data_IF_501664019267
#
_entry.id   IF_501664019267
#
_cell.length_a   1.000
_cell.length_b   1.000
_cell.length_c   1.000
_cell.angle_alpha   90.00
_cell.angle_beta   90.00
_cell.angle_gamma   90.00
#
_symmetry.space_group_name_H-M   'P 1'
#
loop_
_entity.id
_entity.type
_entity.pdbx_description
1 polymer ?
#
# COMPACT_ATOMS: atom_id res chain seq x y z
N UNK A 1 -3.80 12.36 -0.48
CA UNK A 1 -5.28 12.75 0.18
C UNK A 1 -5.25 12.18 1.48
N UNK A 2 -5.74 12.95 2.20
CA UNK A 2 -6.04 13.37 3.94
C UNK A 2 -5.66 11.90 4.41
N UNK A 3 -6.24 10.59 4.21
CA UNK A 3 -5.66 9.49 4.68
C UNK A 3 -3.97 9.23 4.51
N UNK A 4 -3.35 9.28 3.66
CA UNK A 4 -2.22 9.23 3.00
C UNK A 4 -1.08 9.96 4.12
N UNK A 5 -1.79 11.08 4.51
CA UNK A 5 -1.12 11.83 5.41
C UNK A 5 -1.26 11.51 6.84
N UNK A 6 -2.26 10.81 7.52
CA UNK A 6 -1.57 9.97 8.47
C UNK A 6 -1.61 8.87 8.92
N UNK A 7 -1.33 8.05 7.64
CA UNK A 7 -0.64 6.67 7.62
C UNK A 7 1.18 6.70 7.12
N UNK A 8 1.51 8.38 6.31
CA UNK A 8 2.60 8.27 5.93
C UNK A 8 3.48 7.33 5.27
N UNK A 9 2.52 7.33 3.88
CA UNK A 9 2.37 6.32 3.02
C UNK A 9 2.62 6.92 1.56
N UNK A 10 2.70 6.60 0.50
CA UNK A 10 3.00 6.96 -0.98
C UNK A 10 2.66 5.76 -1.93
N UNK A 11 1.91 5.62 -3.51
CA UNK A 11 1.96 4.79 -4.32
C UNK A 11 3.61 3.80 -4.24
N UNK A 12 3.00 2.77 -4.35
CA UNK A 12 4.89 1.68 -4.46
C UNK A 12 5.22 2.34 -6.11
N UNK A 13 4.39 2.70 -6.80
CA UNK A 13 5.16 3.00 -8.52
C UNK A 13 6.11 4.34 -8.03
N UNK A 14 5.11 5.54 -7.19
CA UNK A 14 6.25 6.36 -7.00
C UNK A 14 7.64 5.89 -6.51
N UNK A 15 7.78 5.03 -5.47
CA UNK A 15 8.76 4.81 -4.96
C UNK A 15 10.02 4.20 -6.20
N UNK A 16 9.22 3.14 -7.24
CA UNK A 16 10.22 3.15 -8.16
C UNK A 16 10.72 4.23 -9.40
N UNK A 17 9.85 4.90 -9.25
CA UNK A 17 10.03 6.29 -10.14
C UNK A 17 10.78 7.22 -9.77
N UNK A 18 10.87 7.48 -8.08
CA UNK A 18 11.81 7.74 -7.50
C UNK A 18 13.37 7.01 -7.62
N UNK A 19 13.42 5.97 -7.70
CA UNK A 19 14.21 4.98 -7.97
C UNK A 19 15.26 4.88 -8.96
N UNK A 20 14.36 5.27 -10.22
CA UNK A 20 14.30 4.95 -11.44
C UNK A 20 15.28 6.48 -11.79
N UNK A 21 14.89 7.45 -11.33
CA UNK A 21 15.06 9.07 -12.13
C UNK A 21 16.07 9.71 -10.93
N UNK A 22 15.89 9.00 -9.61
CA UNK A 22 16.51 10.26 -8.63
C UNK A 22 18.04 9.19 -7.70
N UNK A 23 17.37 7.75 -7.77
CA UNK A 23 18.53 7.05 -6.57
C UNK A 23 17.65 7.17 -5.68
N UNK A 24 18.70 6.53 -4.77
CA UNK A 24 18.52 5.77 -3.08
C UNK A 24 19.56 6.32 -2.52
N UNK A 25 19.56 6.61 -1.17
CA UNK A 25 20.86 6.76 -0.52
C UNK A 25 20.79 5.75 0.75
N UNK A 26 21.11 4.87 1.75
CA UNK A 26 21.12 4.73 3.45
C UNK A 26 20.67 5.53 4.12
N UNK A 27 20.13 4.63 5.22
CA UNK A 27 19.46 6.02 6.09
C UNK A 27 20.71 6.85 6.96
N UNK A 28 21.28 5.91 7.01
CA UNK A 28 22.75 7.07 7.89
C UNK A 28 23.17 7.68 7.05
N UNK A 29 23.42 8.03 5.71
CA UNK A 29 23.66 8.95 4.44
C UNK A 29 22.94 10.47 4.43
N UNK A 30 21.64 10.08 5.00
CA UNK A 30 20.62 10.77 4.89
C UNK A 30 19.59 11.09 6.31
N UNK A 31 19.91 10.82 7.41
CA UNK A 31 19.11 10.74 8.60
C UNK A 31 18.26 11.94 9.09
N UNK A 32 16.94 11.25 9.10
CA UNK A 32 15.88 12.58 9.49
C UNK A 32 15.95 13.61 10.89
N UNK A 33 16.27 14.95 10.65
CA UNK A 33 16.22 15.58 11.31
C UNK A 33 14.96 16.23 12.24
N UNK A 34 13.42 16.18 11.74
CA UNK A 34 12.75 16.21 11.87
C UNK A 34 12.08 14.85 13.44
N UNK A 35 13.13 14.38 14.19
CA UNK A 35 12.41 13.96 14.81
C UNK A 35 12.37 14.45 16.22
N UNK A 36 11.36 13.84 17.64
CA UNK A 36 11.09 14.47 18.52
C UNK A 36 12.22 13.93 19.58
N UNK A 37 12.41 15.30 20.16
CA UNK A 37 13.47 14.83 21.51
C UNK A 37 14.65 13.92 21.50
N UNK A 38 15.10 13.70 20.33
CA UNK A 38 16.01 12.79 20.40
C UNK A 38 15.74 11.49 20.04
N UNK A 39 14.49 10.92 19.75
CA UNK A 39 14.10 10.05 19.13
C UNK A 39 14.49 9.95 17.98
N UNK A 40 14.75 8.60 17.46
CA UNK A 40 14.78 8.58 16.09
C UNK A 40 13.69 8.30 15.05
N UNK A 41 12.39 8.54 15.19
CA UNK A 41 11.23 8.70 14.86
C UNK A 41 10.89 10.47 13.97
N UNK A 42 10.78 10.58 13.06
CA UNK A 42 10.64 11.54 12.93
C UNK A 42 8.79 12.33 12.92
N UNK A 43 8.55 13.62 13.33
CA UNK A 43 7.57 14.07 13.58
C UNK A 43 6.89 14.40 12.08
N UNK A 44 6.35 13.54 11.81
CA UNK A 44 5.30 13.74 10.67
C UNK A 44 4.00 14.60 10.97
N UNK A 45 3.27 14.78 11.72
CA UNK A 45 1.98 15.60 12.13
C UNK A 45 2.63 16.52 12.60
N UNK A 46 3.88 17.14 13.02
CA UNK A 46 4.28 18.89 12.82
C UNK A 46 4.43 19.45 11.32
N UNK A 47 5.19 17.92 10.74
CA UNK A 47 5.47 18.18 9.40
C UNK A 47 4.03 18.71 8.10
N UNK A 48 3.90 17.27 8.40
CA UNK A 48 2.56 17.98 7.57
C UNK A 48 1.33 19.51 7.99
N UNK A 49 1.68 19.77 9.25
CA UNK A 49 1.20 20.73 9.73
C UNK A 49 1.48 22.06 9.30
N UNK A 50 2.24 21.84 8.76
CA UNK A 50 2.89 23.28 8.50
C UNK A 50 3.35 22.77 6.89
N UNK A 51 3.42 21.72 6.19
CA UNK A 51 3.43 21.74 4.57
C UNK A 51 2.08 22.03 4.19
N UNK A 52 1.24 21.27 4.55
CA UNK A 52 -0.12 21.65 3.92
C UNK A 52 -0.92 23.21 3.93
N UNK A 53 -1.06 24.17 4.93
CA UNK A 53 -0.96 24.96 4.99
C UNK A 53 -0.27 26.62 4.09
N UNK A 54 1.05 25.99 4.32
CA UNK A 54 2.12 26.56 3.49
C UNK A 54 1.67 26.40 1.45
N UNK A 55 0.98 24.92 1.74
CA UNK A 55 0.84 24.88 -0.38
C UNK A 55 -0.15 25.76 -0.14
N UNK A 56 -1.18 25.10 0.46
CA UNK A 56 -2.65 25.79 0.48
C UNK A 56 -2.61 27.09 0.14
N UNK A 57 -1.65 27.87 1.04
CA UNK A 57 -1.42 29.26 1.18
C UNK A 57 -1.27 30.08 -0.34
N UNK A 58 -0.69 29.29 -1.11
CA UNK A 58 0.15 29.53 -2.44
C UNK A 58 -0.99 29.32 -3.53
N UNK A 59 -1.69 28.23 -2.90
CA UNK A 59 -2.95 27.63 -4.23
C UNK A 59 -4.03 28.68 -4.00
N UNK A 60 -4.56 29.65 -2.93
CA UNK A 60 -4.85 30.55 -2.85
C UNK A 60 -4.42 32.21 -2.67
N UNK A 61 -3.65 32.59 -3.59
CA UNK A 61 -2.96 33.20 -3.69
C UNK A 61 -3.76 34.22 -4.61
N UNK A 62 -3.98 35.16 -4.34
CA UNK A 62 -4.76 36.27 -4.98
C UNK A 62 -4.02 36.97 -6.29
N UNK A 63 -2.84 36.95 -6.20
CA UNK A 63 -1.76 37.34 -7.49
C UNK A 63 -2.11 36.84 -8.60
N UNK A 64 -2.04 37.48 -9.60
CA UNK A 64 -1.85 36.79 -11.63
C UNK A 64 -0.69 36.13 -11.60
N UNK A 65 0.33 35.97 -10.78
CA UNK A 65 1.16 35.17 -11.34
C UNK A 65 1.74 34.90 -9.56
N UNK A 66 1.89 33.71 -9.74
CA UNK A 66 2.77 33.57 -8.84
C UNK A 66 4.85 33.01 -8.59
N UNK A 67 5.25 33.70 -7.58
CA UNK A 67 6.89 34.04 -8.01
C UNK A 67 6.92 32.29 -7.75
N UNK A 68 8.63 31.72 -8.43
CA UNK A 68 9.22 30.28 -8.35
C UNK A 68 9.60 30.38 -6.79
N UNK A 69 9.72 31.45 -5.52
CA UNK A 69 10.08 31.37 -4.51
C UNK A 69 9.46 30.66 -4.10
N UNK A 70 8.09 29.75 -3.73
CA UNK A 70 7.84 29.30 -3.04
C UNK A 70 8.08 27.60 -3.06
N UNK A 71 8.44 27.69 -4.26
CA UNK A 71 9.39 26.03 -4.33
C UNK A 71 10.78 26.31 -3.72
N UNK A 72 11.42 27.06 -3.49
CA UNK A 72 12.54 27.10 -1.97
C UNK A 72 12.27 27.40 -1.26
N UNK A 73 11.10 27.71 -0.71
CA UNK A 73 10.40 27.62 0.77
C UNK A 73 9.77 26.52 0.93
N UNK A 74 8.88 25.50 -0.20
CA UNK A 74 8.50 24.33 0.17
C UNK A 74 10.01 23.55 0.55
N UNK A 75 11.17 23.30 -0.14
CA UNK A 75 12.39 22.60 -0.21
C UNK A 75 12.85 23.04 1.40
N UNK A 76 12.72 24.03 1.88
CA UNK A 76 13.54 24.32 3.16
C UNK A 76 12.61 23.92 4.39
N UNK A 77 11.15 23.68 3.91
CA UNK A 77 10.60 22.79 5.10
C UNK A 77 10.49 21.34 4.72
N UNK A 78 10.92 21.03 3.75
CA UNK A 78 10.88 19.44 3.59
C UNK A 78 12.60 18.88 3.82
N UNK A 79 13.81 20.14 3.53
CA UNK A 79 14.99 19.67 3.92
C UNK A 79 15.18 20.01 5.67
N UNK A 80 14.00 20.43 6.35
CA UNK A 80 14.32 20.66 7.97
C UNK A 80 13.67 19.79 8.28
N UNK A 81 12.37 18.76 7.50
CA UNK A 81 12.05 17.25 8.61
C UNK A 81 12.34 16.22 8.45
N UNK A 82 13.08 16.17 6.42
CA UNK A 82 13.04 15.09 5.68
C UNK A 82 14.90 14.75 5.94
N UNK A 83 15.59 15.96 5.73
CA UNK A 83 16.90 15.59 5.55
C UNK A 83 16.62 16.28 4.37
N UNK A 84 18.54 17.11 3.51
CA UNK A 84 19.10 16.78 3.07
C UNK A 84 19.21 15.74 2.01
N UNK A 85 19.44 15.60 0.45
CA UNK A 85 19.58 14.61 -0.18
C UNK A 85 21.21 14.66 -0.57
N UNK A 86 22.32 13.65 0.26
CA UNK A 86 23.41 13.89 -0.36
C UNK A 86 23.65 13.90 -1.94
N UNK A 87 24.48 14.70 -2.26
CA UNK A 87 25.16 14.54 -3.24
C UNK A 87 25.99 13.16 -3.78
N UNK A 88 26.42 13.28 -2.65
CA UNK A 88 27.69 11.97 -2.45
C UNK A 88 27.58 11.30 -1.46
N UNK A 89 27.93 10.14 -1.28
CA UNK A 89 27.97 9.64 0.36
C UNK A 89 28.99 8.13 0.04
N UNK A 90 29.29 7.51 1.43
CA UNK A 90 29.97 6.19 1.24
C UNK A 90 29.24 5.35 2.52
N UNK A 91 29.08 4.22 1.19
CA UNK A 91 28.36 2.77 2.10
C UNK A 91 29.87 2.21 1.83
N UNK A 92 29.67 0.94 2.97
CA UNK A 92 30.76 0.31 2.68
C UNK A 92 32.34 0.35 1.98
N UNK A 93 32.56 1.69 2.41
CA UNK A 93 33.90 2.14 1.85
C UNK A 93 34.14 2.49 0.61
N UNK A 94 33.45 2.31 -0.30
CA UNK A 94 33.28 3.14 -1.58
C UNK A 94 32.03 4.08 -1.84
N UNK A 95 32.53 5.29 -2.16
CA UNK A 95 31.89 6.70 -2.89
C UNK A 95 30.50 6.31 -3.77
N UNK A 96 29.42 6.79 -3.46
CA UNK A 96 28.33 6.81 -4.59
C UNK A 96 27.67 7.79 -4.66
N UNK A 97 27.15 8.28 -6.01
CA UNK A 97 26.15 9.29 -5.57
C UNK A 97 24.44 8.15 -5.29
N UNK A 98 23.38 9.10 -5.21
CA UNK A 98 22.31 8.36 -4.92
C UNK A 98 21.67 7.16 -6.31
N UNK A 99 21.63 7.80 -7.17
CA UNK A 99 21.81 7.02 -8.32
C UNK A 99 22.62 6.06 -8.92
N UNK A 100 23.85 5.78 -8.71
CA UNK A 100 25.15 4.78 -8.96
C UNK A 100 24.76 4.03 -7.49
N UNK A 101 24.39 4.14 -6.20
CA UNK A 101 23.79 3.60 -5.41
C UNK A 101 22.81 2.39 -5.70
N UNK A 102 21.70 3.23 -6.60
CA UNK A 102 20.21 2.28 -7.15
C UNK A 102 21.11 1.43 -7.80
N UNK A 103 21.73 1.73 -8.91
CA UNK A 103 22.38 0.97 -10.21
C UNK A 103 23.43 -0.20 -9.88
N UNK A 104 23.72 -0.18 -8.34
CA UNK A 104 24.58 -1.54 -7.86
C UNK A 104 23.59 -2.25 -7.10
N UNK A 105 22.82 -1.89 -6.90
CA UNK A 105 22.25 -2.97 -6.15
C UNK A 105 21.20 -3.82 -6.98
N UNK A 106 21.48 -4.02 -8.19
CA UNK A 106 20.94 -4.83 -9.55
C UNK A 106 19.22 -5.11 -9.65
N UNK A 107 18.92 -4.19 -9.55
CA UNK A 107 17.55 -3.95 -9.59
C UNK A 107 17.39 -3.70 -11.08
N UNK A 108 16.13 -4.31 -11.92
CA UNK A 108 15.92 -3.66 -12.94
C UNK A 108 14.58 -3.26 -12.63
N UNK A 109 13.79 -1.32 -12.49
CA UNK A 109 12.57 -1.54 -12.52
C UNK A 109 11.73 -2.00 -13.47
N UNK A 110 12.27 -2.02 -14.52
CA UNK A 110 10.88 -2.26 -15.52
C UNK A 110 10.55 -3.73 -15.50
N UNK A 111 11.19 -4.76 -14.54
CA UNK A 111 10.77 -5.96 -14.29
C UNK A 111 9.26 -5.85 -13.07
N UNK A 112 9.18 -4.40 -12.76
CA UNK A 112 8.35 -4.22 -11.63
C UNK A 112 6.61 -4.18 -12.17
N UNK A 113 5.73 -4.39 -12.10
CA UNK A 113 4.53 -4.04 -12.98
C UNK A 113 3.20 -4.10 -11.76
N UNK A 114 2.52 -3.22 -12.21
CA UNK A 114 1.16 -2.97 -10.76
C UNK A 114 -0.10 -3.54 -11.45
N UNK A 115 -0.74 -4.52 -10.54
CA UNK A 115 -1.99 -5.39 -10.67
C UNK A 115 -2.84 -4.94 -10.19
N UNK A 116 -4.55 -4.38 -10.64
CA UNK A 116 -5.70 -4.29 -10.09
C UNK A 116 -6.61 -5.17 -10.82
N UNK A 117 -7.88 -5.09 -9.95
CA UNK A 117 -9.23 -5.96 -10.23
C UNK A 117 -10.10 -5.11 -10.22
N UNK A 118 -10.89 -4.81 -11.18
CA UNK A 118 -12.43 -3.83 -11.04
C UNK A 118 -12.55 -4.03 -12.47
N UNK A 119 -14.06 -4.36 -12.39
CA UNK A 119 -15.02 -4.66 -13.27
C UNK A 119 -15.68 -3.53 -14.56
N UNK A 120 -15.45 -1.95 -13.78
CA UNK A 120 -15.51 -1.00 -14.46
C UNK A 120 -14.56 -0.77 -16.04
N UNK A 121 -13.68 -1.21 -16.13
CA UNK A 121 -12.40 -1.33 -17.36
C UNK A 121 -12.28 -3.11 -17.56
N UNK A 122 -11.88 -3.00 -18.84
CA UNK A 122 -11.67 -4.32 -19.37
C UNK A 122 -10.57 -4.57 -18.94
N UNK A 123 -10.81 -5.99 -18.76
CA UNK A 123 -9.86 -7.01 -18.56
C UNK A 123 -8.73 -7.51 -19.53
N UNK A 124 -7.52 -7.26 -18.79
CA UNK A 124 -6.39 -7.68 -19.71
C UNK A 124 -5.83 -5.95 -20.58
N UNK A 125 -6.30 -5.12 -19.78
CA UNK A 125 -5.92 -3.27 -20.07
C UNK A 125 -4.81 -2.41 -18.83
N UNK A 126 -4.48 -1.59 -19.67
CA UNK A 126 -3.94 -0.82 -18.30
C UNK A 126 -4.83 0.08 -18.16
N UNK A 127 -5.11 0.80 -17.03
CA UNK A 127 -5.80 1.94 -16.43
C UNK A 127 -4.71 2.43 -15.29
N UNK A 128 -5.61 3.98 -15.14
CA UNK A 128 -4.72 4.65 -14.54
C UNK A 128 -5.90 4.31 -13.27
N UNK A 129 -5.81 3.51 -11.83
CA UNK A 129 -6.83 3.49 -10.99
C UNK A 129 -7.39 4.79 -10.19
N UNK A 130 -8.26 5.24 -10.20
CA UNK A 130 -9.30 6.22 -10.05
C UNK A 130 -9.25 6.71 -8.58
N UNK A 131 -8.13 6.88 -8.46
CA UNK A 131 -7.96 7.58 -6.86
C UNK A 131 -7.54 8.43 -6.53
N UNK A 132 -7.36 9.13 -5.16
CA UNK A 132 -6.83 10.58 -5.17
C UNK A 132 -5.36 10.58 -4.99
N UNK A 133 -4.83 9.34 -4.38
CA UNK A 133 -3.69 8.91 -4.62
C UNK A 133 -3.01 8.86 -5.40
N UNK A 134 -3.40 8.27 -6.29
CA UNK A 134 -2.68 7.82 -7.79
C UNK A 134 -2.44 9.27 -8.76
N UNK A 135 -2.00 10.39 -7.98
CA UNK A 135 -1.76 11.86 -8.92
C UNK A 135 -0.89 11.76 -9.89
N UNK A 136 0.04 11.05 -10.03
CA UNK A 136 0.92 10.65 -11.22
C UNK A 136 0.09 9.79 -12.63
N UNK A 137 -0.76 9.09 -12.44
CA UNK A 137 -1.57 8.34 -12.90
C UNK A 137 -0.55 7.45 -13.94
N UNK A 138 -0.02 6.43 -13.12
CA UNK A 138 0.51 5.36 -13.37
C UNK A 138 -0.26 4.20 -13.56
N UNK A 139 -0.05 3.82 -14.94
CA UNK A 139 -0.95 2.63 -15.54
C UNK A 139 -0.83 1.22 -14.44
N UNK A 140 -1.97 0.39 -14.12
CA UNK A 140 -2.24 -0.79 -13.83
C UNK A 140 -2.37 -1.75 -14.43
N UNK A 141 -1.86 -3.01 -14.47
CA UNK A 141 -2.84 -3.87 -15.37
C UNK A 141 -4.53 -4.34 -14.34
N UNK A 142 -4.91 -4.43 -15.54
CA UNK A 142 -6.79 -4.44 -15.07
C UNK A 142 -6.54 -6.25 -14.98
N UNK A 143 -6.91 -7.05 -13.64
CA UNK A 143 -6.53 -8.50 -14.39
C UNK A 143 -8.07 -8.86 -13.95
N UNK A 144 -9.09 -10.06 -14.09
CA UNK A 144 -9.69 -10.87 -13.41
C UNK A 144 -9.52 -11.02 -11.46
N UNK A 145 -10.49 -11.10 -10.79
CA UNK A 145 -10.02 -11.38 -9.21
C UNK A 145 -9.30 -12.45 -9.10
N UNK A 146 -9.60 -13.26 -9.89
CA UNK A 146 -9.10 -14.80 -9.65
C UNK A 146 -7.53 -15.31 -10.24
N UNK A 147 -7.44 -14.03 -11.33
CA UNK A 147 -5.77 -14.25 -11.68
C UNK A 147 -5.51 -13.11 -10.76
N UNK A 148 -5.53 -12.11 -10.52
CA UNK A 148 -5.10 -11.47 -9.04
C UNK A 148 -4.54 -12.20 -8.09
N UNK A 149 -5.81 -13.13 -7.52
CA UNK A 149 -5.55 -13.69 -6.47
C UNK A 149 -4.02 -14.92 -6.57
N UNK A 150 -4.17 -15.32 -7.97
CA UNK A 150 -3.13 -16.12 -8.38
C UNK A 150 -1.51 -15.61 -8.04
N UNK A 151 -1.47 -14.68 -8.97
CA UNK A 151 -0.18 -13.85 -8.52
C UNK A 151 0.34 -13.47 -7.72
N UNK A 152 -0.74 -13.10 -6.39
CA UNK A 152 -0.08 -13.45 -5.05
C UNK A 152 0.32 -14.10 -4.39
N UNK A 153 -0.42 -15.58 -4.52
CA UNK A 153 -0.05 -16.69 -4.38
C UNK A 153 1.03 -17.54 -4.69
N UNK A 154 1.10 -17.06 -6.48
CA UNK A 154 2.53 -17.43 -6.98
C UNK A 154 3.66 -16.88 -6.44
N UNK A 155 3.63 -15.45 -6.24
CA UNK A 155 4.73 -14.56 -6.04
C UNK A 155 5.42 -14.83 -4.79
N UNK A 156 4.80 -15.31 -3.32
CA UNK A 156 5.08 -15.33 -2.12
C UNK A 156 5.74 -17.25 -2.55
N UNK A 157 5.24 -17.71 -2.85
CA UNK A 157 5.62 -19.05 -3.38
C UNK A 157 6.97 -19.47 -3.82
N UNK A 158 7.15 -18.82 -4.95
CA UNK A 158 8.34 -18.41 -5.64
C UNK A 158 9.34 -17.34 -4.75
N UNK A 159 9.05 -16.88 -3.78
CA UNK A 159 10.38 -16.22 -3.05
C UNK A 159 10.21 -14.39 -3.45
N UNK A 160 9.06 -14.17 -4.33
CA UNK A 160 8.83 -12.75 -4.55
C UNK A 160 8.03 -12.58 -3.28
N UNK A 161 8.56 -11.20 -2.96
CA UNK A 161 7.70 -9.89 -2.10
C UNK A 161 6.39 -9.37 -3.08
N UNK A 162 5.87 -8.83 -2.51
CA UNK A 162 4.24 -8.28 -2.95
C UNK A 162 4.02 -6.90 -2.05
N UNK A 163 4.79 -5.52 -2.93
CA UNK A 163 4.22 -4.49 -2.54
C UNK A 163 2.71 -4.24 -2.59
N UNK A 164 2.45 -4.46 -1.39
CA UNK A 164 0.44 -4.39 -1.78
C UNK A 164 0.00 -2.72 -0.93
N UNK A 165 -1.09 -2.55 -1.55
CA UNK A 165 -1.82 -1.40 -1.61
C UNK A 165 -3.17 -1.01 -1.30
N UNK A 166 -4.23 -0.85 -0.16
CA UNK A 166 -5.10 -1.25 0.31
C UNK A 166 -5.83 -0.76 1.19
N UNK A 167 -6.91 -1.25 1.54
CA UNK A 167 -7.77 -0.81 2.64
C UNK A 167 -7.43 -1.26 4.09
N UNK A 168 -7.28 -0.70 5.32
CA UNK A 168 -6.87 -1.52 6.54
C UNK A 168 -7.85 -0.81 7.45
N UNK A 169 -8.83 -0.02 6.89
CA UNK A 169 -9.87 0.82 8.02
C UNK A 169 -10.78 -0.27 7.93
N UNK A 170 -11.04 -1.30 7.45
CA UNK A 170 -12.17 -2.10 7.70
C UNK A 170 -12.02 -3.25 9.44
N UNK A 171 -12.80 -3.53 9.98
CA UNK A 171 -13.51 -3.49 11.18
C UNK A 171 -12.97 -4.79 11.17
N UNK A 172 -12.28 -5.98 9.95
CA UNK A 172 -11.48 -6.67 10.54
C UNK A 172 -9.82 -6.83 10.68
N UNK A 173 -9.51 -5.49 10.51
CA UNK A 173 -8.39 -5.50 10.55
C UNK A 173 -7.73 -5.31 12.10
N UNK A 174 -7.34 -5.74 12.47
CA UNK A 174 -6.79 -5.73 13.92
C UNK A 174 -5.44 -5.30 14.36
N UNK A 175 -5.66 -4.49 15.49
CA UNK A 175 -4.61 -3.94 16.29
C UNK A 175 -3.72 -4.88 16.92
N UNK A 176 -3.98 -6.18 16.46
CA UNK A 176 -2.66 -7.54 17.54
C UNK A 176 -2.11 -8.18 16.81
N UNK A 177 -2.42 -7.60 14.84
CA UNK A 177 -1.81 -8.36 13.87
C UNK A 177 -2.36 -9.56 13.15
N UNK A 178 -3.90 -9.57 13.12
CA UNK A 178 -4.74 -10.22 12.22
C UNK A 178 -5.86 -9.46 11.30
N UNK A 179 -6.10 -9.87 10.54
CA UNK A 179 -6.79 -9.21 9.50
C UNK A 179 -7.95 -10.39 9.36
N UNK A 180 -9.24 -9.92 9.04
CA UNK A 180 -10.00 -11.02 8.47
C UNK A 180 -11.11 -10.23 7.24
N UNK A 181 -11.77 -10.68 6.60
CA UNK A 181 -13.00 -10.23 5.76
C UNK A 181 -14.01 -10.29 6.23
N UNK A 182 -14.64 -9.63 7.45
CA UNK A 182 -15.54 -10.54 8.50
C UNK A 182 -16.99 -10.22 7.56
N UNK A 183 -17.88 -11.92 8.07
CA UNK A 183 -18.94 -11.66 7.50
C UNK A 183 -19.86 -11.62 8.62
N UNK A 184 -20.38 -9.79 8.99
CA UNK A 184 -21.25 -9.10 9.85
C UNK A 184 -22.26 -9.58 10.17
N UNK A 185 -22.85 -10.59 9.24
CA UNK A 185 -24.32 -11.37 9.24
C UNK A 185 -24.07 -12.80 10.17
N UNK A 186 -22.58 -12.85 9.32
CA UNK A 186 -22.91 -14.64 10.10
C UNK A 186 -22.10 -14.42 11.54
N UNK A 187 -21.14 -13.27 11.85
CA UNK A 187 -20.65 -12.97 12.86
C UNK A 187 -21.65 -12.74 14.10
N UNK A 188 -22.45 -12.38 13.42
CA UNK A 188 -23.77 -12.69 14.46
C UNK A 188 -24.79 -13.85 14.55
N UNK A 189 -24.07 -14.70 14.24
CA UNK A 189 -24.40 -15.99 14.61
C UNK A 189 -25.06 -16.45 15.62
N UNK A 190 -25.62 -15.42 16.03
CA UNK A 190 -26.55 -14.94 17.22
C UNK A 190 -27.68 -13.96 16.79
N UNK A 191 -28.40 -14.70 17.60
CA UNK A 191 -30.39 -14.14 17.12
C UNK A 191 -30.28 -12.51 17.06
N UNK A 192 -31.37 -12.62 15.85
CA UNK A 192 -31.71 -11.23 15.44
C UNK A 192 -31.12 -9.64 16.33
N UNK A 193 -31.56 -10.13 17.76
CA UNK A 193 -31.24 -8.82 19.24
C UNK A 193 -29.42 -8.66 19.02
N UNK A 194 -28.85 -9.86 18.31
CA UNK A 194 -27.08 -9.61 18.60
C UNK A 194 -26.53 -8.70 17.37
N UNK A 195 -27.25 -8.90 16.45
CA UNK A 195 -27.34 -8.16 15.06
C UNK A 195 -27.44 -6.64 15.36
N UNK A 196 -28.23 -5.72 16.24
CA UNK A 196 -28.74 -5.02 16.43
C UNK A 196 -27.66 -4.71 17.91
N UNK A 197 -26.99 -5.21 18.40
CA UNK A 197 -25.94 -5.12 19.11
C UNK A 197 -24.60 -4.89 18.62
N UNK A 198 -23.98 -5.63 18.10
CA UNK A 198 -22.94 -5.47 16.86
C UNK A 198 -23.08 -4.12 16.14
N UNK A 199 -24.36 -3.77 15.65
CA UNK A 199 -24.15 -2.69 15.21
C UNK A 199 -23.87 -1.37 15.90
N UNK A 200 -24.54 -1.38 17.49
CA UNK A 200 -24.32 -0.45 18.36
C UNK A 200 -22.71 -0.79 19.11
N UNK A 201 -22.12 -1.45 19.09
CA UNK A 201 -20.88 -1.53 19.42
C UNK A 201 -19.89 -0.33 18.48
N UNK A 202 -18.96 0.19 19.38
CA UNK A 202 -17.90 1.08 18.69
C UNK A 202 -17.25 0.41 18.22
N UNK A 203 -16.00 1.04 17.14
CA UNK A 203 -14.93 0.18 16.35
C UNK A 203 -14.67 -0.81 17.24
N UNK A 204 -13.66 0.12 18.34
CA UNK A 204 -13.00 -0.76 18.94
C UNK A 204 -13.34 -1.66 19.89
N UNK A 205 -14.86 -2.15 19.80
CA UNK A 205 -15.35 -3.15 20.87
C UNK A 205 -15.22 -4.43 19.79
N UNK A 206 -16.11 -3.62 19.06
CA UNK A 206 -16.45 -5.03 17.34
C UNK A 206 -14.54 -5.51 17.25
N UNK A 207 -13.21 -4.77 17.06
CA UNK A 207 -12.18 -4.98 17.12
C UNK A 207 -11.88 -5.98 18.10
N UNK A 208 -12.41 -5.67 19.27
CA UNK A 208 -12.02 -6.69 20.42
C UNK A 208 -12.38 -7.95 20.23
N UNK A 209 -14.00 -7.87 19.77
CA UNK A 209 -14.48 -9.22 19.81
C UNK A 209 -13.74 -10.09 18.87
N UNK A 210 -13.09 -9.11 17.63
CA UNK A 210 -12.71 -9.96 16.74
C UNK A 210 -11.68 -10.65 16.68
N UNK A 211 -11.18 -10.14 17.55
CA UNK A 211 -9.53 -10.42 18.08
C UNK A 211 -9.87 -11.72 19.26
N UNK A 212 -11.16 -11.39 20.03
CA UNK A 212 -11.27 -12.83 21.02
C UNK A 212 -11.77 -14.19 20.00
N UNK A 213 -12.57 -13.76 18.88
CA UNK A 213 -12.49 -15.27 18.06
C UNK A 213 -11.48 -15.70 17.15
N UNK A 214 -10.20 -15.07 17.01
CA UNK A 214 -9.29 -15.15 16.43
C UNK A 214 -9.77 -16.06 14.96
N UNK A 215 -9.43 -17.85 14.85
CA UNK A 215 -9.37 -18.37 13.22
C UNK A 215 -11.08 -18.81 13.24
N UNK A 216 -12.03 -18.10 14.13
CA UNK A 216 -13.15 -18.90 14.39
C UNK A 216 -13.89 -17.55 13.76
N UNK A 217 -13.29 -15.99 13.80
CA UNK A 217 -14.22 -15.51 12.25
C UNK A 217 -14.72 -15.51 11.43
N UNK A 218 -16.15 -16.16 11.16
CA UNK A 218 -16.71 -16.27 9.86
C UNK A 218 -16.53 -15.01 9.21
N UNK A 219 -15.69 -15.67 7.23
CA UNK A 219 -15.64 -14.95 6.54
C UNK A 219 -16.41 -14.42 5.21
N UNK A 220 -16.48 -13.51 4.69
CA UNK A 220 -17.07 -13.45 3.17
C UNK A 220 -16.00 -14.05 2.06
N UNK A 221 -16.59 -14.51 1.44
CA UNK A 221 -15.46 -14.89 0.03
C UNK A 221 -15.73 -13.59 -0.49
N UNK A 222 -15.05 -13.01 -1.16
CA UNK A 222 -15.25 -11.56 -1.69
C UNK A 222 -15.10 -12.42 -3.43
N UNK A 223 -16.10 -11.39 -3.55
CA UNK A 223 -16.71 -11.37 -5.11
C UNK A 223 -16.30 -10.16 -5.75
N UNK A 224 -16.24 -10.11 -7.55
CA UNK A 224 -15.52 -9.36 -8.51
C UNK A 224 -16.76 -7.60 -8.42
N UNK A 225 -17.85 -8.56 -8.23
CA UNK A 225 -19.06 -7.35 -7.79
C UNK A 225 -19.04 -6.63 -6.84
N UNK A 226 -18.56 -7.15 -5.46
CA UNK A 226 -18.49 -6.77 -4.38
C UNK A 226 -17.47 -5.64 -4.50
N UNK A 227 -16.21 -6.24 -4.57
CA UNK A 227 -15.06 -5.30 -4.95
C UNK A 227 -15.44 -4.38 -5.89
N UNK A 228 -15.70 -4.05 -6.93
CA UNK A 228 -16.60 -2.93 -7.62
C UNK A 228 -16.96 -2.11 -7.09
N UNK A 229 -18.37 -2.71 -6.36
CA UNK A 229 -19.32 -1.84 -5.46
C UNK A 229 -18.73 -0.64 -4.44
N UNK A 230 -18.18 -1.65 -3.51
CA UNK A 230 -17.13 -1.08 -2.63
C UNK A 230 -16.22 0.11 -3.10
N UNK A 231 -15.62 0.00 -4.37
CA UNK A 231 -14.94 0.91 -4.79
C UNK A 231 -15.72 2.10 -5.06
N UNK A 232 -17.01 1.41 -6.16
CA UNK A 232 -17.81 2.77 -6.63
C UNK A 232 -18.81 3.49 -5.03
N UNK A 233 -18.67 2.88 -4.33
CA UNK A 233 -19.49 3.51 -2.97
C UNK A 233 -18.31 4.17 -1.89
N UNK A 234 -16.82 4.29 -2.41
CA UNK A 234 -16.09 4.83 -1.65
C UNK A 234 -15.60 4.15 0.11
N UNK A 235 -16.49 2.58 0.15
CA UNK A 235 -16.08 1.73 0.97
C UNK A 235 -15.26 1.20 1.20
N UNK A 236 -14.11 1.06 -0.55
CA UNK A 236 -13.13 0.85 -0.16
C UNK A 236 -11.99 1.60 -0.56
N UNK A 237 -10.97 1.75 0.23
CA UNK A 237 -10.45 3.19 0.16
C UNK A 237 -8.47 2.57 -0.02
N UNK A 238 -7.72 3.35 -0.53
CA UNK A 238 -6.30 3.35 -0.95
C UNK A 238 -6.10 4.30 0.04
N UNK A 239 -5.77 3.71 1.61
CA UNK A 239 -4.95 4.36 2.98
C UNK A 239 -4.44 3.61 3.11
N UNK A 240 -3.40 2.09 2.76
CA UNK A 240 -2.20 1.91 3.45
C UNK A 240 -1.42 0.86 2.69
N UNK A 241 0.18 0.94 2.77
CA UNK A 241 1.30 0.15 2.00
C UNK A 241 1.71 -0.76 2.80
N UNK A 242 1.95 -2.26 2.92
CA UNK A 242 2.41 -3.16 2.98
C UNK A 242 2.84 -4.07 2.31
N UNK A 243 3.95 -4.82 3.19
CA UNK A 243 4.68 -5.72 2.35
C UNK A 243 4.40 -6.96 2.46
N UNK A 244 3.56 -8.11 1.38
CA UNK A 244 3.76 -9.24 1.71
C UNK A 244 4.35 -10.29 1.15
N UNK A 245 5.07 -10.77 1.87
CA UNK A 245 6.36 -11.68 2.16
C UNK A 245 6.25 -13.54 2.17
N UNK A 246 5.10 -13.73 2.54
CA UNK A 246 4.77 -14.93 2.90
C UNK A 246 3.74 -15.53 3.61
N UNK A 247 3.68 -17.10 3.54
CA UNK A 247 1.96 -17.58 3.81
C UNK A 247 2.82 -18.30 4.93
N UNK A 248 1.81 -18.07 5.96
CA UNK A 248 1.50 -19.00 7.11
C UNK A 248 0.22 -19.76 7.77
N UNK A 249 0.68 -21.12 8.18
CA UNK A 249 -0.71 -21.86 8.68
C UNK A 249 -0.95 -21.46 9.84
N UNK A 250 -2.28 -21.47 10.29
CA UNK A 250 -2.87 -22.10 11.71
C UNK A 250 -2.87 -23.11 12.10
N UNK A 251 -2.96 -23.52 13.94
CA UNK A 251 -2.94 -25.17 13.65
C UNK A 251 -4.88 -25.45 13.56
N UNK A 252 -4.97 -25.09 12.97
CA UNK A 252 -6.12 -25.50 12.04
C UNK A 252 -6.29 -25.78 10.46
N UNK A 253 -4.97 -25.47 10.25
CA UNK A 253 -4.81 -25.20 8.63
C UNK A 253 -5.23 -23.94 7.84
N UNK A 254 -5.78 -23.29 8.14
CA UNK A 254 -6.22 -21.83 8.13
C UNK A 254 -5.28 -20.91 7.54
N UNK A 255 -4.72 -20.90 6.06
CA UNK A 255 -3.95 -19.76 5.47
C UNK A 255 -4.04 -18.50 5.63
N UNK A 256 -2.91 -17.61 5.89
CA UNK A 256 -2.58 -16.45 6.37
C UNK A 256 -1.66 -15.77 4.95
N UNK A 257 -1.99 -14.73 4.64
CA UNK A 257 -0.61 -13.67 3.91
C UNK A 257 0.28 -13.17 5.44
N UNK A 258 1.37 -13.45 5.52
CA UNK A 258 2.46 -13.00 6.27
C UNK A 258 3.18 -11.50 5.70
N UNK A 259 2.27 -10.16 6.27
CA UNK A 259 2.25 -8.89 5.95
C UNK A 259 2.78 -8.34 6.85
N UNK A 260 4.17 -7.43 6.06
CA UNK A 260 4.96 -6.68 7.35
C UNK A 260 4.69 -4.91 7.31
N UNK A 261 4.23 -5.01 7.94
CA UNK A 261 3.83 -3.18 8.45
C UNK A 261 4.92 -2.09 8.87
N UNK A 262 4.68 -0.55 8.48
CA UNK A 262 6.01 0.11 8.40
C UNK A 262 5.64 0.71 9.96
N UNK A 263 4.76 0.14 10.79
CA UNK A 263 4.70 0.94 12.22
C UNK A 263 5.59 0.18 13.27
N UNK A 264 6.68 -0.14 12.83
CA UNK A 264 7.92 -0.62 13.63
C UNK A 264 7.28 -2.02 14.17
N UNK A 265 8.14 -2.56 15.57
CA UNK A 265 7.95 -4.14 15.83
C UNK A 265 6.86 -3.58 16.92
N UNK A 266 5.74 -3.41 16.39
CA UNK A 266 4.40 -3.28 17.25
C UNK A 266 3.52 -4.76 17.49
N UNK A 267 2.85 -4.96 18.30
CA UNK A 267 1.55 -5.65 18.80
C UNK A 267 2.37 -6.95 18.98
N UNK A 268 1.38 -8.06 18.62
CA UNK A 268 1.80 -9.26 19.67
C UNK A 268 2.77 -10.18 18.45
N UNK A 269 3.06 -9.60 17.26
CA UNK A 269 3.96 -10.61 16.04
C UNK A 269 4.94 -9.38 15.22
N UNK A 270 5.09 -8.06 16.29
CA UNK A 270 6.29 -7.16 16.40
C UNK A 270 5.81 -6.85 14.49
N UNK A 271 5.06 -6.11 14.48
CA UNK A 271 4.70 -5.55 13.41
C UNK A 271 4.91 -6.74 11.59
N UNK A 272 4.31 -7.71 12.50
CA UNK A 272 3.67 -8.58 11.18
C UNK A 272 2.23 -8.58 11.72
N UNK A 273 1.78 -8.73 10.50
CA UNK A 273 -0.20 -8.55 10.47
C UNK A 273 -0.38 -10.12 9.47
N UNK A 274 -1.02 -10.79 10.19
CA UNK A 274 -1.79 -12.28 9.34
C UNK A 274 -2.82 -12.23 8.79
N UNK A 275 -2.73 -11.83 7.51
CA UNK A 275 -4.15 -11.59 7.13
C UNK A 275 -4.52 -12.73 5.99
N UNK A 276 -6.10 -12.94 6.59
CA UNK A 276 -6.34 -13.79 5.50
C UNK A 276 -6.20 -13.63 4.42
N UNK A 277 -6.44 -15.04 3.06
CA UNK A 277 -6.63 -14.43 2.07
C UNK A 277 -7.51 -13.89 1.15
N UNK A 278 -8.65 -13.89 1.95
CA UNK A 278 -10.21 -13.49 1.34
C UNK A 278 -10.05 -11.84 1.84
N UNK A 279 -9.70 -11.70 3.16
CA UNK A 279 -8.79 -10.35 3.63
C UNK A 279 -8.35 -8.99 2.52
N UNK A 280 -7.27 -10.10 2.01
CA UNK A 280 -6.40 -9.31 1.03
C UNK A 280 -6.75 -9.53 -0.45
N UNK A 281 -7.53 -10.26 -0.65
CA UNK A 281 -8.37 -10.17 -2.42
C UNK A 281 -9.81 -9.04 -2.04
N UNK A 282 -10.08 -8.95 -0.87
CA UNK A 282 -11.24 -8.16 -0.42
C UNK A 282 -11.05 -6.79 -0.98
N UNK A 283 -9.68 -6.32 -0.14
CA UNK A 283 -9.65 -5.36 0.07
C UNK A 283 -8.36 -4.60 -0.72
N UNK A 284 -7.31 -5.05 -1.27
CA UNK A 284 -6.30 -5.02 -2.50
C UNK A 284 -7.11 -3.65 -3.23
N UNK A 285 -6.33 -2.60 -3.14
CA UNK A 285 -6.53 -1.43 -4.35
C UNK A 285 -5.79 -2.24 -5.33
N UNK A 286 -4.38 -2.03 -5.19
CA UNK A 286 -3.70 -2.11 -6.18
C UNK A 286 -2.23 -3.02 -5.57
N UNK A 287 -1.28 -3.87 -6.09
CA UNK A 287 -0.06 -4.33 -5.84
C UNK A 287 0.75 -4.45 -6.59
N UNK A 288 2.08 -3.98 -6.71
CA UNK A 288 3.46 -4.37 -7.30
C UNK A 288 3.89 -5.41 -7.06
N UNK A 289 4.70 -6.14 -8.34
CA UNK A 289 5.11 -7.11 -8.45
C UNK A 289 6.56 -7.84 -9.02
N UNK A 290 7.44 -8.00 -9.08
CA UNK A 290 8.00 -8.35 -10.17
C UNK A 290 7.46 -9.38 -11.26
N UNK A 291 7.56 -9.09 -12.37
CA UNK A 291 6.65 -9.81 -13.68
C UNK A 291 7.43 -11.04 -13.48
N UNK A 292 8.29 -11.63 -12.94
CA UNK A 292 8.73 -13.14 -13.13
C UNK A 292 8.04 -13.96 -12.24
N UNK A 293 7.18 -13.17 -11.16
CA UNK A 293 6.49 -13.61 -10.38
C UNK A 293 5.15 -14.01 -11.02
N UNK A 294 4.81 -13.28 -11.52
CA UNK A 294 3.18 -13.80 -12.76
C UNK A 294 3.38 -15.30 -13.15
N UNK A 295 2.03 -15.87 -13.09
CA UNK A 295 2.16 -17.10 -13.75
C UNK A 295 2.22 -16.95 -15.32
N UNK A 296 2.71 -18.34 -15.72
CA UNK A 296 3.22 -17.95 -17.29
C UNK A 296 1.55 -17.80 -18.48
N UNK A 297 1.25 -18.42 -17.58
CA UNK A 297 -0.42 -18.33 -18.45
C UNK A 297 -1.19 -17.28 -18.62
N UNK A 298 -1.05 -16.27 -17.12
CA UNK A 298 -1.15 -15.01 -16.84
C UNK A 298 -1.07 -14.23 -17.66
N UNK A 299 0.22 -14.07 -17.83
CA UNK A 299 1.43 -13.39 -18.34
C UNK A 299 1.46 -13.42 -19.79
N UNK A 300 1.23 -14.71 -20.74
CA UNK A 300 1.02 -14.88 -21.84
C UNK A 300 -0.31 -14.25 -21.99
N UNK A 301 -1.23 -13.74 -21.18
CA UNK A 301 -2.34 -13.32 -21.75
C UNK A 301 -2.64 -11.95 -21.80
N UNK A 302 -1.61 -11.45 -20.82
CA UNK A 302 -1.19 -9.99 -20.72
C UNK A 302 -0.72 -9.54 -22.10
N UNK A 303 0.42 -9.76 -22.30
CA UNK A 303 1.48 -9.98 -23.80
C UNK A 303 0.50 -9.97 -24.78
N UNK A 304 -0.59 -11.26 -24.83
CA UNK A 304 -1.28 -10.92 -26.02
C UNK A 304 -2.02 -10.14 -26.23
N UNK A 305 -2.87 -9.46 -25.48
CA UNK A 305 -3.60 -8.68 -24.89
C UNK A 305 -3.14 -7.05 -25.42
N UNK A 306 -1.53 -6.88 -24.56
CA UNK A 306 -0.64 -5.44 -25.12
C UNK A 306 -0.84 -5.08 -27.09
N UNK A 307 -0.45 -6.63 -27.55
CA UNK A 307 -0.17 -6.48 -28.97
C UNK A 307 -1.50 -6.15 -29.82
N UNK A 308 -2.83 -6.85 -28.93
CA UNK A 308 -4.36 -6.94 -29.55
C UNK A 308 -4.42 -5.35 -29.45
N UNK A 309 -3.71 -4.55 -28.75
CA UNK A 309 -4.41 -3.02 -28.47
C UNK A 309 -3.52 -1.92 -28.99
N UNK A 310 -2.13 -2.15 -29.93
CA UNK A 310 -1.45 -1.69 -30.62
C UNK A 310 -0.81 -0.77 -29.73
N UNK A 311 -0.30 -1.46 -28.98
CA UNK A 311 0.71 -0.53 -27.67
C UNK A 311 1.66 -1.49 -27.84
N UNK A 312 2.35 -0.84 -28.52
CA UNK A 312 4.39 -1.31 -29.25
C UNK A 312 4.81 -1.28 -28.10
N UNK A 313 6.20 -2.32 -27.76
CA UNK A 313 7.18 -2.04 -26.78
C UNK A 313 8.01 -1.09 -26.57
#
# INVERSE_FOLDING_TARGET
>A
GLGDVYKRQGSAYDVLHVLKNQGICPEDAMPFPGSLYGDSLNNFNEFFGQLEPYVAGIAKSTANKISSQWKVGLQGILDAYLGQCPEKFTYEGKEYTPKSFAASLGLNFDDYVTITSYSHHPYYTQYAVEVQDNWRNPLSWNLPMEDMARILENAVMNGYTVAWGGDVSEPGFTRKGLAYFVDTKKAEGLSGSDMARWLKLSPAKRTNLIDSLGCKVPELEPTAEQRQQRFDNWELTDDHGMLIFGIAKDQHGKEYYMVKNSWGETGDYKGIWYMTKNFIVANTMDFMVNKNAIPADILQKMIEAKKNQGIGD
#
